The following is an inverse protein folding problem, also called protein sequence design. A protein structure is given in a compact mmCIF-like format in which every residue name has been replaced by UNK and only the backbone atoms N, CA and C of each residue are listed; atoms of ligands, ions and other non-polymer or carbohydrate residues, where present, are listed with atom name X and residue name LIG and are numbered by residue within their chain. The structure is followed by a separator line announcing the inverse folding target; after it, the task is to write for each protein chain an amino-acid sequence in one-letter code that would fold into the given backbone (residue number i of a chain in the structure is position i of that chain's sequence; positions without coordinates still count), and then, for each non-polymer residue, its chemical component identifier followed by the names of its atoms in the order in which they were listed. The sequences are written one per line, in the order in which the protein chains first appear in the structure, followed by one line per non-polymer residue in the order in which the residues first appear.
data_IF_991351436020
#
_entry.id   IF_991351436020
#
_cell.length_a   1.000
_cell.length_b   1.000
_cell.length_c   1.000
_cell.angle_alpha   90.00
_cell.angle_beta   90.00
_cell.angle_gamma   90.00
#
_symmetry.space_group_name_H-M   'P 1'
#
loop_
_entity.id
_entity.type
_entity.pdbx_description
1 polymer ?
#
# COMPACT_ATOMS: atom_id res chain seq x y z
N UNK A 1 13.12 0.93 7.28
CA UNK A 1 12.55 1.66 5.97
C UNK A 1 11.93 0.28 4.94
N UNK A 2 12.43 -0.96 4.74
CA UNK A 2 11.84 -1.92 4.44
C UNK A 2 11.34 -2.56 4.83
N UNK A 3 10.05 -3.45 4.21
CA UNK A 3 8.90 -4.22 4.81
C UNK A 3 9.69 -5.12 5.57
N UNK A 4 10.92 -6.06 5.13
CA UNK A 4 11.71 -6.65 6.00
C UNK A 4 12.53 -6.68 6.93
N UNK A 5 12.31 -5.34 7.60
CA UNK A 5 12.96 -5.17 8.98
C UNK A 5 12.12 -5.17 9.82
N UNK A 6 10.69 -5.55 9.65
CA UNK A 6 9.67 -5.77 11.06
C UNK A 6 10.00 -7.37 11.55
N UNK A 7 10.70 -8.19 11.14
CA UNK A 7 10.99 -9.28 10.88
C UNK A 7 12.54 -9.48 11.71
N UNK A 8 13.41 -8.77 11.69
CA UNK A 8 15.10 -9.15 11.46
C UNK A 8 14.74 -8.95 13.23
N UNK A 9 14.25 -8.28 13.80
CA UNK A 9 14.66 -8.63 15.74
C UNK A 9 14.15 -9.92 15.73
N UNK A 10 13.14 -10.79 14.87
CA UNK A 10 12.72 -12.38 15.02
C UNK A 10 14.03 -13.45 14.13
N UNK A 11 14.91 -12.56 13.81
CA UNK A 11 15.98 -13.49 13.27
C UNK A 11 15.51 -13.66 11.46
N UNK A 12 14.29 -13.41 10.93
CA UNK A 12 14.22 -13.77 9.72
C UNK A 12 14.87 -12.76 9.17
N UNK A 13 15.30 -13.05 7.73
CA UNK A 13 15.68 -12.36 6.77
C UNK A 13 15.61 -12.79 5.42
N UNK A 14 15.00 -11.89 4.48
CA UNK A 14 14.94 -12.71 2.64
C UNK A 14 16.18 -12.70 2.73
N UNK A 15 15.85 -13.92 1.35
CA UNK A 15 17.35 -14.53 1.03
C UNK A 15 17.45 -13.30 -0.43
N UNK A 16 16.40 -12.67 -1.16
CA UNK A 16 16.42 -11.66 -2.12
C UNK A 16 15.56 -10.90 -1.50
N UNK A 17 15.82 -9.58 -2.21
CA UNK A 17 15.00 -8.35 -2.26
C UNK A 17 14.93 -7.57 -3.43
N UNK A 18 13.67 -7.55 -3.83
CA UNK A 18 13.49 -6.98 -5.32
C UNK A 18 12.82 -5.31 -4.74
N UNK A 19 13.70 -4.31 -5.08
CA UNK A 19 12.63 -3.04 -5.05
C UNK A 19 12.94 -2.11 -6.27
N UNK A 20 11.25 -1.57 -6.47
CA UNK A 20 11.53 -1.01 -7.79
C UNK A 20 10.59 0.40 -7.58
N UNK A 21 9.58 0.79 -8.62
CA UNK A 21 8.76 1.63 -8.70
C UNK A 21 9.40 3.53 -8.30
N UNK A 22 8.61 3.41 -6.82
CA UNK A 22 9.25 4.59 -5.86
C UNK A 22 10.61 4.97 -5.80
N UNK A 23 11.44 3.94 -5.81
CA UNK A 23 12.66 3.89 -5.58
C UNK A 23 13.98 5.33 -5.92
N UNK A 24 13.21 5.57 -7.48
CA UNK A 24 14.78 5.94 -8.10
C UNK A 24 12.97 7.85 -8.30
N UNK A 25 12.36 8.03 -7.88
CA UNK A 25 11.71 8.84 -7.66
C UNK A 25 11.03 9.26 -9.34
N UNK A 26 10.44 8.63 -9.81
CA UNK A 26 9.77 8.38 -10.65
C UNK A 26 10.61 8.11 -12.12
N UNK A 27 12.19 8.00 -12.18
CA UNK A 27 13.03 7.20 -13.08
C UNK A 27 12.88 6.21 -13.14
N UNK A 28 12.57 5.05 -14.63
CA UNK A 28 12.86 3.71 -14.48
C UNK A 28 13.88 3.12 -13.91
N UNK A 29 13.55 2.47 -12.53
CA UNK A 29 14.93 1.79 -11.60
C UNK A 29 14.06 0.62 -11.25
N UNK A 30 14.66 -0.85 -11.42
CA UNK A 30 14.80 -1.61 -10.67
C UNK A 30 16.13 -2.46 -9.60
N UNK A 31 16.08 -2.95 -8.91
CA UNK A 31 17.31 -3.71 -8.56
C UNK A 31 16.77 -5.13 -7.40
N UNK A 32 17.60 -6.05 -7.67
CA UNK A 32 17.64 -7.39 -7.02
C UNK A 32 18.59 -7.30 -6.07
N UNK A 33 18.04 -7.51 -4.39
CA UNK A 33 19.82 -7.38 -3.69
C UNK A 33 19.35 -8.55 -2.99
N UNK A 34 20.92 -9.48 -3.00
CA UNK A 34 20.66 -11.20 -2.56
C UNK A 34 21.94 -11.58 -1.95
N UNK A 35 21.48 -12.45 -1.09
CA UNK A 35 22.70 -13.27 -0.72
C UNK A 35 24.13 -13.48 -2.19
N UNK A 36 25.37 -13.30 -1.39
CA UNK A 36 26.35 -13.23 -2.41
C UNK A 36 26.14 -14.80 -3.50
N UNK A 37 26.04 -15.51 -2.43
CA UNK A 37 25.93 -16.74 -2.83
C UNK A 37 24.64 -17.28 -4.43
N UNK A 38 24.06 -16.82 -3.80
CA UNK A 38 22.74 -16.40 -4.74
C UNK A 38 22.91 -15.96 -5.85
N UNK A 39 23.57 -14.54 -5.69
CA UNK A 39 23.73 -13.63 -6.75
C UNK A 39 24.81 -14.13 -7.34
N UNK A 40 25.62 -14.82 -7.20
CA UNK A 40 26.82 -15.40 -8.37
C UNK A 40 26.55 -16.74 -8.84
N UNK A 41 25.65 -17.70 -8.41
CA UNK A 41 25.05 -18.77 -9.13
C UNK A 41 24.74 -18.11 -10.44
N UNK A 42 24.12 -17.12 -11.22
CA UNK A 42 23.90 -16.60 -11.88
C UNK A 42 25.43 -16.76 -12.61
N UNK A 43 24.77 -17.27 -14.37
CA UNK A 43 25.97 -16.77 -15.59
C UNK A 43 26.03 -15.88 -15.92
N UNK A 44 27.31 -15.68 -16.27
CA UNK A 44 27.56 -14.00 -16.14
C UNK A 44 26.94 -13.68 -17.61
N UNK A 45 26.54 -12.08 -17.43
CA UNK A 45 25.52 -11.61 -18.13
C UNK A 45 24.12 -12.23 -18.15
N UNK A 46 23.30 -13.13 -17.04
CA UNK A 46 22.21 -13.43 -17.47
C UNK A 46 21.34 -12.17 -16.26
N UNK A 47 22.21 -11.50 -15.25
CA UNK A 47 21.02 -10.82 -14.90
C UNK A 47 21.30 -9.05 -15.39
N UNK A 48 20.14 -8.04 -15.84
CA UNK A 48 20.29 -7.09 -16.14
C UNK A 48 19.51 -6.38 -17.54
N UNK A 49 20.30 -5.64 -17.92
CA UNK A 49 20.05 -5.34 -19.30
C UNK A 49 20.13 -4.10 -19.88
N UNK A 50 20.57 -3.69 -21.01
CA UNK A 50 21.58 -2.44 -21.74
C UNK A 50 21.30 -1.29 -20.76
N UNK A 51 20.15 -0.87 -20.17
CA UNK A 51 19.99 0.56 -19.30
C UNK A 51 19.94 -0.08 -17.68
N UNK A 52 20.46 -0.99 -17.54
CA UNK A 52 20.82 -1.46 -16.20
C UNK A 52 22.15 -0.18 -15.37
N UNK A 53 21.50 -0.35 -14.30
CA UNK A 53 22.69 0.51 -13.75
C UNK A 53 22.77 2.32 -14.27
N UNK A 54 21.59 2.98 -14.63
CA UNK A 54 21.67 3.87 -15.40
C UNK A 54 21.81 4.95 -14.68
N UNK A 55 23.45 5.85 -14.39
CA UNK A 55 23.85 6.88 -12.88
C UNK A 55 22.84 7.73 -12.89
N UNK A 56 21.97 8.41 -13.92
CA UNK A 56 20.62 9.25 -13.27
C UNK A 56 19.83 8.44 -12.44
N UNK A 57 19.35 7.60 -12.81
CA UNK A 57 18.26 6.79 -12.39
C UNK A 57 18.59 6.50 -10.87
N UNK A 58 20.45 5.82 -10.75
CA UNK A 58 20.71 5.36 -9.60
C UNK A 58 21.25 6.99 -8.50
N UNK A 59 21.46 7.54 -9.19
CA UNK A 59 22.09 9.17 -8.20
C UNK A 59 20.34 9.46 -7.64
N UNK A 60 19.47 9.51 -8.39
CA UNK A 60 18.17 9.76 -8.04
C UNK A 60 17.65 8.45 -6.77
N UNK A 61 18.07 7.27 -6.89
CA UNK A 61 17.38 6.20 -5.96
C UNK A 61 18.19 6.70 -4.31
N UNK A 62 19.59 6.83 -4.66
CA UNK A 62 20.15 7.13 -3.65
C UNK A 62 19.93 8.80 -2.87
N UNK A 63 19.25 9.93 -3.71
CA UNK A 63 18.76 10.82 -2.53
C UNK A 63 17.51 10.42 -2.61
N UNK A 64 16.79 9.59 -3.13
CA UNK A 64 15.56 9.25 -2.64
C UNK A 64 15.29 8.53 -0.97
N UNK A 65 16.50 7.37 -1.13
CA UNK A 65 17.26 6.64 0.12
C UNK A 65 17.12 7.33 1.29
N UNK A 66 18.62 8.76 0.63
CA UNK A 66 19.01 9.47 2.04
C UNK A 66 17.80 10.70 2.64
N UNK A 67 16.61 10.75 1.47
CA UNK A 67 15.55 11.79 1.99
C UNK A 67 14.52 10.91 3.12
N UNK A 68 14.49 9.46 2.23
CA UNK A 68 13.32 8.65 3.58
C UNK A 68 14.17 8.40 4.94
N UNK A 69 15.21 8.22 5.00
CA UNK A 69 16.21 8.16 6.10
C UNK A 69 15.98 9.40 6.95
N UNK A 70 16.27 10.40 6.18
CA UNK A 70 16.69 12.09 6.72
C UNK A 70 15.32 12.27 7.61
N UNK A 71 14.35 11.99 6.78
CA UNK A 71 12.88 12.44 7.29
C UNK A 71 12.01 11.55 8.19
N UNK A 72 12.57 10.83 8.43
CA UNK A 72 12.04 9.37 9.12
C UNK A 72 10.81 9.11 8.53
N UNK A 73 10.66 8.57 7.15
CA UNK A 73 9.54 8.21 6.65
C UNK A 73 8.75 6.68 7.11
N UNK A 74 9.66 5.82 8.05
CA UNK A 74 9.30 5.07 8.54
C UNK A 74 7.79 5.25 9.71
N UNK A 75 8.46 5.95 10.37
CA UNK A 75 7.60 6.96 11.41
C UNK A 75 6.31 7.52 10.96
N UNK A 76 6.38 8.07 9.44
CA UNK A 76 5.53 8.86 8.83
C UNK A 76 4.32 7.59 8.49
N UNK A 77 4.64 7.12 8.39
CA UNK A 77 4.23 5.27 7.76
C UNK A 77 3.65 4.93 8.84
N UNK A 78 3.73 5.03 10.14
CA UNK A 78 3.03 4.16 10.85
C UNK A 78 2.36 5.00 11.76
N UNK A 79 2.49 6.70 11.74
CA UNK A 79 1.31 7.33 12.21
C UNK A 79 0.32 7.49 11.00
N UNK A 80 0.33 7.41 9.44
CA UNK A 80 -0.67 7.18 8.91
C UNK A 80 -1.27 6.17 9.09
N UNK A 81 -0.81 4.84 9.63
CA UNK A 81 -1.53 3.80 9.51
C UNK A 81 -2.27 3.56 10.86
N UNK A 82 -1.26 4.73 11.78
CA UNK A 82 -2.80 4.79 13.10
C UNK A 82 -3.83 5.04 13.00
N UNK A 83 -3.89 6.72 12.40
CA UNK A 83 -5.07 7.36 12.04
C UNK A 83 -6.01 6.53 11.06
N UNK A 84 -5.46 5.96 9.91
CA UNK A 84 -6.27 5.56 9.06
C UNK A 84 -7.17 4.34 9.52
N UNK A 85 -6.44 3.10 10.07
CA UNK A 85 -6.65 2.04 11.12
C UNK A 85 -7.68 2.22 11.66
N UNK A 86 -7.48 3.23 12.83
CA UNK A 86 -8.69 3.68 13.76
C UNK A 86 -10.04 3.88 13.09
N UNK A 87 -10.37 4.50 12.24
CA UNK A 87 -11.09 5.18 11.11
C UNK A 87 -11.77 3.94 10.58
N UNK A 88 -10.77 2.90 9.71
CA UNK A 88 -11.60 1.67 8.99
C UNK A 88 -11.96 0.68 10.17
N UNK A 89 -11.52 0.70 11.56
CA UNK A 89 -12.01 -0.44 12.40
C UNK A 89 -13.70 0.23 12.75
N UNK A 90 -13.50 1.75 13.06
CA UNK A 90 -14.98 2.63 13.13
C UNK A 90 -15.99 1.83 12.16
N UNK A 91 -15.51 1.94 10.95
CA UNK A 91 -16.09 1.88 10.14
C UNK A 91 -16.71 0.47 9.76
N UNK A 92 -15.88 -0.42 9.95
CA UNK A 92 -15.92 -1.82 10.26
C UNK A 92 -16.92 -2.36 11.29
N UNK A 93 -17.70 -1.46 12.53
CA UNK A 93 -18.33 -1.86 13.31
C UNK A 93 -19.95 -1.56 13.23
N UNK A 94 -20.04 -0.40 12.20
CA UNK A 94 -20.80 0.28 11.42
C UNK A 94 -21.40 -0.38 10.29
N UNK A 95 -20.74 -0.83 9.69
CA UNK A 95 -21.50 -1.02 8.23
C UNK A 95 -20.53 -3.02 7.83
N UNK A 96 -21.82 -3.46 8.12
CA UNK A 96 -21.55 -4.85 7.86
C UNK A 96 -21.25 -5.40 6.36
N UNK A 97 -20.95 -4.92 5.49
CA UNK A 97 -20.44 -4.93 4.33
C UNK A 97 -18.87 -5.01 4.60
N UNK A 98 -18.04 -3.92 5.71
CA UNK A 98 -16.86 -4.53 5.86
C UNK A 98 -16.61 -5.97 6.59
N UNK A 99 -15.86 -6.98 5.86
CA UNK A 99 -16.02 -8.03 6.52
C UNK A 99 -14.16 -8.21 7.36
N UNK A 100 -13.03 -7.24 7.17
CA UNK A 100 -11.92 -7.25 7.20
C UNK A 100 -11.26 -5.99 6.88
N UNK A 101 -10.36 -5.58 7.99
CA UNK A 101 -9.36 -4.20 8.36
C UNK A 101 -8.03 -4.90 8.28
N UNK A 102 -7.19 -4.45 7.42
CA UNK A 102 -5.74 -4.74 7.81
C UNK A 102 -4.62 -4.09 6.68
N UNK A 103 -3.65 -4.09 7.21
CA UNK A 103 -2.42 -3.39 6.77
C UNK A 103 -1.05 -3.30 7.79
N UNK A 104 -0.17 -2.86 6.80
CA UNK A 104 1.35 -2.77 7.49
C UNK A 104 1.36 -1.29 7.47
N UNK A 105 1.88 -0.20 8.10
CA UNK A 105 2.50 0.94 7.75
C UNK A 105 1.36 1.79 6.99
N UNK A 106 1.31 2.58 5.71
CA UNK A 106 0.35 3.16 4.85
C UNK A 106 -0.08 2.23 3.83
N UNK A 107 0.18 1.04 3.98
CA UNK A 107 -0.27 -0.02 2.78
C UNK A 107 -1.26 -0.52 3.92
N UNK A 108 -2.46 -0.45 3.75
CA UNK A 108 -3.53 -1.03 4.03
C UNK A 108 -4.83 -1.37 3.13
N UNK A 109 -5.48 -2.43 3.68
CA UNK A 109 -6.94 -2.56 3.03
C UNK A 109 -8.38 -3.00 3.73
N UNK A 110 -9.31 -2.33 3.29
CA UNK A 110 -10.53 -3.10 3.46
C UNK A 110 -11.29 -3.96 2.51
N UNK A 111 -11.77 -5.12 2.78
CA UNK A 111 -12.11 -6.18 2.40
C UNK A 111 -13.45 -6.36 2.81
N UNK A 112 -14.51 -6.17 1.31
CA UNK A 112 -15.90 -5.87 1.67
C UNK A 112 -16.41 -7.27 1.49
N UNK A 113 -17.20 -7.67 2.07
CA UNK A 113 -18.13 -8.73 2.07
C UNK A 113 -20.01 -8.59 1.81
N UNK A 114 -20.48 -9.45 1.18
CA UNK A 114 -21.96 -9.53 1.19
C UNK A 114 -22.50 -10.18 2.57
N UNK A 115 -21.65 -10.91 2.98
CA UNK A 115 -22.01 -11.85 4.12
C UNK A 115 -20.43 -11.73 5.17
N UNK A 116 -20.94 -11.76 6.37
CA UNK A 116 -19.71 -11.40 7.21
C UNK A 116 -19.22 -13.05 7.46
N UNK A 117 -20.42 -14.23 7.89
CA UNK A 117 -19.97 -15.70 7.88
C UNK A 117 -19.09 -16.32 7.05
N UNK A 118 -20.01 -16.04 5.94
CA UNK A 118 -19.48 -17.13 4.36
C UNK A 118 -18.29 -16.17 3.90
N UNK A 119 -17.83 -15.37 3.70
CA UNK A 119 -16.83 -14.14 3.05
C UNK A 119 -17.28 -13.92 1.51
N UNK A 120 -18.44 -14.24 1.56
CA UNK A 120 -18.77 -13.96 0.07
C UNK A 120 -18.73 -12.61 -0.39
N UNK A 121 -17.50 -12.12 -1.42
CA UNK A 121 -17.17 -11.32 -1.94
C UNK A 121 -17.94 -10.44 -2.33
N UNK A 122 -18.02 -9.02 -1.91
CA UNK A 122 -18.83 -7.88 -2.12
C UNK A 122 -18.44 -6.71 -3.62
N UNK A 123 -17.81 -7.79 -4.66
CA UNK A 123 -17.26 -7.30 -5.81
C UNK A 123 -17.92 -5.89 -6.52
N UNK A 124 -19.41 -5.67 -6.64
CA UNK A 124 -20.01 -5.24 -7.19
C UNK A 124 -20.63 -4.07 -6.49
N UNK A 125 -21.06 -3.83 -4.78
CA UNK A 125 -20.79 -3.00 -3.98
C UNK A 125 -19.38 -2.71 -3.80
N UNK A 126 -18.10 -3.12 -4.16
CA UNK A 126 -17.11 -2.36 -3.99
C UNK A 126 -16.79 -1.31 -5.50
N UNK A 127 -17.42 -1.79 -6.97
CA UNK A 127 -17.43 -0.82 -7.57
C UNK A 127 -18.43 0.67 -7.18
N UNK A 128 -19.33 0.32 -6.97
CA UNK A 128 -20.43 0.95 -6.79
C UNK A 128 -19.83 1.81 -5.89
N UNK A 129 -19.04 2.22 -4.63
CA UNK A 129 -18.21 2.55 -3.44
C UNK A 129 -17.04 3.34 -4.38
N UNK A 130 -16.43 3.02 -5.11
CA UNK A 130 -15.01 3.27 -5.80
C UNK A 130 -16.15 4.29 -6.77
N UNK A 131 -17.13 4.07 -7.08
CA UNK A 131 -17.81 5.53 -8.17
C UNK A 131 -18.33 6.44 -7.58
N UNK A 132 -18.73 5.97 -6.22
CA UNK A 132 -19.03 7.60 -5.22
C UNK A 132 -18.59 8.07 -4.87
N UNK A 133 -17.01 7.72 -4.34
CA UNK A 133 -16.01 8.07 -4.29
C UNK A 133 -15.59 9.27 -5.17
N UNK A 134 -15.04 8.79 -6.72
CA UNK A 134 -14.56 9.27 -7.45
C UNK A 134 -15.23 10.38 -8.10
N UNK A 135 -16.97 10.67 -7.85
CA UNK A 135 -18.03 11.73 -7.95
C UNK A 135 -17.43 12.26 -7.05
N UNK A 136 -16.91 12.24 -6.18
CA UNK A 136 -16.71 13.49 -4.59
C UNK A 136 -15.36 13.67 -4.45
N UNK A 137 -14.53 13.13 -5.49
CA UNK A 137 -12.99 13.76 -6.32
C UNK A 137 -11.84 13.12 -5.08
N UNK A 138 -12.18 11.85 -4.98
CA UNK A 138 -11.45 11.04 -4.30
C UNK A 138 -11.17 9.46 -5.11
N UNK A 139 -9.83 9.21 -5.41
CA UNK A 139 -9.36 8.08 -6.50
C UNK A 139 -9.23 7.31 -5.38
N UNK A 140 -9.98 6.07 -5.46
CA UNK A 140 -9.48 4.85 -4.73
C UNK A 140 -9.56 3.48 -6.06
N UNK A 141 -8.75 2.40 -5.39
CA UNK A 141 -8.19 1.53 -6.40
C UNK A 141 -8.98 0.26 -5.52
N UNK A 142 -9.79 -0.78 -6.44
CA UNK A 142 -9.72 -2.23 -5.81
C UNK A 142 -8.92 -3.28 -6.08
N UNK A 143 -8.42 -4.07 -5.48
CA UNK A 143 -7.27 -5.07 -5.08
C UNK A 143 -8.13 -5.89 -4.66
N UNK A 144 -7.10 -7.04 -4.93
CA UNK A 144 -7.05 -8.76 -4.03
C UNK A 144 -7.69 -9.45 -5.98
N UNK A 145 -7.82 -10.66 -5.66
CA UNK A 145 -7.94 -11.64 -6.51
C UNK A 145 -9.48 -11.41 -6.99
N UNK A 146 -10.21 -11.36 -6.07
CA UNK A 146 -11.77 -11.22 -6.11
C UNK A 146 -12.03 -10.13 -6.42
N UNK A 147 -11.68 -8.74 -6.49
CA UNK A 147 -11.55 -7.40 -7.18
C UNK A 147 -12.94 -6.76 -5.85
N UNK A 148 -12.71 -6.98 -4.32
CA UNK A 148 -13.40 -6.59 -3.39
C UNK A 148 -12.98 -6.01 -2.06
N UNK A 149 -11.74 -5.63 -2.16
CA UNK A 149 -10.96 -5.04 -1.31
C UNK A 149 -10.98 -3.51 -1.93
N UNK A 150 -10.61 -2.45 -0.69
CA UNK A 150 -10.39 -1.12 -1.36
C UNK A 150 -8.92 -0.96 -0.79
N UNK A 151 -8.39 -0.63 -1.48
CA UNK A 151 -6.68 -0.49 -1.29
C UNK A 151 -6.40 0.88 -0.56
N UNK A 152 -5.70 1.34 0.29
CA UNK A 152 -4.99 2.25 1.02
C UNK A 152 -3.44 2.46 0.71
N UNK A 153 -3.24 3.29 -0.23
CA UNK A 153 -1.46 3.23 -0.44
C UNK A 153 -1.55 5.06 -0.75
N UNK A 154 -1.70 5.65 0.00
CA UNK A 154 -1.76 7.54 0.14
C UNK A 154 -0.09 7.68 0.05
N UNK A 155 0.17 8.68 -0.50
CA UNK A 155 1.65 9.49 -0.54
C UNK A 155 1.90 9.44 1.02
N UNK A 156 3.28 9.08 1.38
CA UNK A 156 3.73 9.31 2.71
C UNK A 156 3.85 10.97 3.10
N UNK A 157 3.65 11.72 2.23
CA UNK A 157 3.35 13.10 2.59
C UNK A 157 2.32 13.90 3.01
N UNK A 158 1.12 12.65 2.72
CA UNK A 158 -0.42 12.72 3.54
C UNK A 158 -0.46 13.99 4.57
N UNK A 159 -1.06 14.79 4.58
CA UNK A 159 -1.57 15.69 5.65
C UNK A 159 -2.48 15.11 6.76
N UNK A 160 -3.22 14.81 7.50
CA UNK A 160 -4.36 14.73 8.52
C UNK A 160 -5.14 14.98 8.18
N UNK A 161 -5.44 16.47 7.42
CA UNK A 161 -6.86 16.87 6.64
C UNK A 161 -6.72 16.47 5.89
N UNK A 162 -6.14 15.71 4.92
CA UNK A 162 -6.26 15.12 3.57
C UNK A 162 -6.83 13.64 3.95
N UNK A 163 -6.44 13.05 4.77
CA UNK A 163 -6.15 11.84 5.08
C UNK A 163 -8.23 11.74 6.18
N UNK A 164 -8.53 13.03 6.41
CA UNK A 164 -9.86 12.85 7.35
C UNK A 164 -10.52 12.92 5.83
N UNK A 165 -10.03 13.81 5.33
CA UNK A 165 -10.87 14.22 3.81
C UNK A 165 -11.16 12.97 3.17
N UNK A 166 -10.33 12.50 3.08
CA UNK A 166 -10.20 11.16 1.91
C UNK A 166 -11.16 10.00 2.98
N UNK A 167 -11.29 9.74 4.21
CA UNK A 167 -11.86 8.72 4.81
C UNK A 167 -13.49 9.44 5.17
N UNK A 168 -13.69 10.50 5.14
CA UNK A 168 -14.95 11.28 5.38
C UNK A 168 -15.77 10.76 3.78
N UNK A 169 -15.16 11.08 2.92
CA UNK A 169 -15.49 10.67 1.25
C UNK A 169 -16.11 8.85 1.39
N UNK A 170 -15.04 8.15 1.87
CA UNK A 170 -15.33 7.05 1.72
C UNK A 170 -16.74 6.13 2.77
N UNK A 171 -16.69 6.70 3.98
CA UNK A 171 -17.55 6.60 4.99
C UNK A 171 -18.77 7.23 4.21
N UNK A 172 -18.91 8.31 3.32
CA UNK A 172 -19.84 8.54 2.74
C UNK A 172 -20.54 7.85 1.54
N UNK A 173 -19.55 7.41 0.96
CA UNK A 173 -19.95 6.70 -0.46
C UNK A 173 -20.30 4.89 0.30
N UNK A 174 -19.78 4.78 1.58
CA UNK A 174 -20.62 3.46 2.24
C UNK A 174 -22.01 3.52 2.32
N UNK A 175 -22.08 4.80 3.14
CA UNK A 175 -23.83 4.81 3.34
C UNK A 175 -24.58 5.22 2.12
N UNK A 176 -24.33 5.36 1.31
CA UNK A 176 -25.32 5.40 -0.05
C UNK A 176 -25.01 4.16 -0.81
N UNK A 177 -23.85 3.37 -0.38
CA UNK A 177 -24.35 1.94 -0.88
C UNK A 177 -24.81 0.91 -0.33
N UNK A 178 -24.97 1.07 1.02
CA UNK A 178 -25.10 0.29 1.86
C UNK A 178 -26.57 0.56 2.37
N UNK A 179 -27.25 1.92 2.10
CA UNK A 179 -28.62 2.62 2.42
C UNK A 179 -28.67 2.30 4.25
N UNK A 180 -27.10 2.90 4.91
CA UNK A 180 -27.08 2.83 6.36
C UNK A 180 -26.95 4.66 6.97
N UNK A 181 -28.14 5.00 7.47
CA UNK A 181 -28.02 6.48 7.60
C UNK A 181 -27.27 6.49 8.37
#
# INVERSE_FOLDING_TARGET
MFACEYWAEEGIYPDIVTSAKSIAGGLPLSAVTAKAEIIEASQAGGIGGTYSGNPIATAAALKVIEIMERDNYAEKAQNISKFVMTRLFEMQEKYDIIGDVRGLGAMMAMELVTDKVTKEPAKEETKLIIKECNKRGLIVLDAGIRGNNLRFLMPLCTTDEQLKAGLDIIEEALKVVTKVN
#
